data_IF_178003562625
#
_entry.id   IF_178003562625
#
_cell.length_a   1.000
_cell.length_b   1.000
_cell.length_c   1.000
_cell.angle_alpha   90.00
_cell.angle_beta   90.00
_cell.angle_gamma   90.00
#
_symmetry.space_group_name_H-M   'P 1'
#
loop_
_entity.id
_entity.type
_entity.pdbx_description
1 polymer ?
#
# COMPACT_ATOMS: atom_id res chain seq x y z
N UNK A 1 65.55 13.12 -30.89
CA UNK A 1 64.00 12.28 -30.98
C UNK A 1 63.49 11.82 -32.50
N UNK A 2 63.66 11.06 -32.28
CA UNK A 2 63.09 10.44 -34.00
C UNK A 2 61.46 10.52 -33.83
N UNK A 3 60.28 11.23 -34.55
CA UNK A 3 59.24 11.31 -34.80
C UNK A 3 58.35 10.31 -34.43
N UNK A 4 57.68 10.16 -33.66
CA UNK A 4 56.66 8.10 -34.14
C UNK A 4 56.30 8.78 -35.21
N UNK A 5 56.37 8.55 -36.10
CA UNK A 5 55.63 8.00 -37.31
C UNK A 5 54.30 7.04 -37.24
N UNK A 6 53.13 7.61 -36.42
CA UNK A 6 51.74 6.91 -36.38
C UNK A 6 51.33 6.95 -37.48
N UNK A 7 51.46 6.63 -38.57
CA UNK A 7 50.07 6.26 -39.49
C UNK A 7 50.98 5.11 -40.62
N UNK A 8 51.08 4.08 -39.41
CA UNK A 8 50.31 2.82 -40.42
C UNK A 8 49.09 2.56 -40.73
N UNK A 9 48.36 2.68 -41.81
CA UNK A 9 47.04 2.73 -42.01
C UNK A 9 46.36 1.32 -41.75
N UNK A 10 45.78 1.12 -40.60
CA UNK A 10 45.09 0.35 -40.40
C UNK A 10 44.16 -0.46 -41.34
N UNK A 11 44.67 -1.85 -41.59
CA UNK A 11 44.20 -2.94 -42.49
C UNK A 11 41.85 -2.96 -42.13
N UNK A 12 40.92 -3.05 -43.15
CA UNK A 12 40.02 -3.36 -42.90
C UNK A 12 39.49 -4.00 -41.57
N UNK A 13 40.07 -4.84 -41.60
CA UNK A 13 39.88 -6.11 -40.84
C UNK A 13 40.08 -5.64 -38.93
N UNK A 14 41.69 -4.67 -38.69
CA UNK A 14 41.69 -3.75 -37.76
C UNK A 14 41.08 -2.49 -37.63
N UNK A 15 40.13 -1.65 -38.43
CA UNK A 15 39.29 -1.29 -38.13
C UNK A 15 37.92 -1.59 -38.02
N UNK A 16 37.15 -2.79 -38.45
CA UNK A 16 36.20 -4.10 -38.15
C UNK A 16 36.30 -4.19 -36.66
N UNK A 17 37.60 -4.42 -36.00
CA UNK A 17 37.64 -4.55 -34.60
C UNK A 17 37.58 -3.73 -33.48
N UNK A 18 37.91 -2.38 -34.02
CA UNK A 18 37.66 -1.18 -33.50
C UNK A 18 36.73 -0.98 -33.37
N UNK A 19 35.85 -1.02 -34.55
CA UNK A 19 34.16 -1.00 -34.79
C UNK A 19 33.41 -1.39 -33.63
N UNK A 20 33.37 -3.03 -33.76
CA UNK A 20 32.97 -3.61 -33.20
C UNK A 20 33.19 -3.71 -31.55
N UNK A 21 34.60 -3.47 -31.17
CA UNK A 21 34.97 -2.81 -29.45
C UNK A 21 34.09 -1.52 -29.55
N UNK A 22 33.49 -0.56 -29.92
CA UNK A 22 33.04 0.89 -30.49
C UNK A 22 31.34 0.13 -29.92
N UNK A 23 30.85 -0.48 -30.59
CA UNK A 23 29.68 -0.66 -30.81
C UNK A 23 29.63 -1.82 -29.67
N UNK A 24 30.46 -2.54 -28.91
CA UNK A 24 29.55 -3.27 -27.38
C UNK A 24 30.21 -2.69 -26.43
N UNK A 25 30.49 -1.32 -26.71
CA UNK A 25 30.97 -0.44 -25.48
C UNK A 25 29.46 -0.08 -24.26
N UNK A 26 29.71 0.09 -23.26
CA UNK A 26 28.08 0.41 -22.53
C UNK A 26 28.17 2.13 -23.17
N UNK A 27 29.27 2.54 -23.13
CA UNK A 27 29.38 4.34 -23.42
C UNK A 27 28.62 4.64 -25.03
N UNK A 28 28.54 3.33 -25.94
CA UNK A 28 27.95 4.08 -27.23
C UNK A 28 26.42 3.47 -27.02
N UNK A 29 25.64 2.53 -25.50
CA UNK A 29 24.63 2.50 -25.42
C UNK A 29 23.98 4.02 -25.03
N UNK A 30 22.14 4.16 -25.89
CA UNK A 30 21.65 5.46 -25.63
C UNK A 30 21.13 5.25 -24.21
N UNK A 31 21.57 6.38 -23.57
CA UNK A 31 21.24 6.64 -21.80
C UNK A 31 20.29 5.71 -21.28
N UNK A 32 18.94 6.31 -21.91
CA UNK A 32 17.74 5.56 -21.34
C UNK A 32 17.20 4.34 -22.08
N UNK A 33 17.93 3.49 -22.92
CA UNK A 33 18.04 2.15 -22.95
C UNK A 33 19.00 1.48 -22.51
N UNK A 34 20.23 2.11 -21.57
CA UNK A 34 21.03 1.31 -20.55
C UNK A 34 20.93 1.43 -19.75
N UNK A 35 20.25 -0.08 -19.04
CA UNK A 35 19.74 -0.18 -17.40
C UNK A 35 20.92 -0.20 -16.32
N UNK A 36 22.18 -0.37 -17.28
CA UNK A 36 23.40 -0.16 -15.80
C UNK A 36 23.45 1.25 -14.99
N UNK A 37 23.26 1.65 -16.65
CA UNK A 37 23.87 3.46 -16.71
C UNK A 37 22.34 3.94 -15.69
N UNK A 38 21.26 3.59 -15.51
CA UNK A 38 20.07 4.10 -14.66
C UNK A 38 20.60 3.66 -13.38
N UNK A 39 20.87 2.42 -13.12
CA UNK A 39 20.31 1.77 -12.12
C UNK A 39 21.72 2.40 -10.87
N UNK A 40 22.85 3.66 -11.28
CA UNK A 40 23.81 4.44 -10.60
C UNK A 40 23.43 5.12 -9.68
N UNK A 41 24.27 5.31 -8.62
CA UNK A 41 23.64 6.17 -7.37
C UNK A 41 23.06 7.05 -7.99
N UNK A 42 23.28 8.15 -8.62
CA UNK A 42 23.31 9.42 -9.23
C UNK A 42 22.41 9.54 -9.71
N UNK A 43 21.67 8.29 -10.68
CA UNK A 43 20.81 8.73 -11.21
C UNK A 43 18.69 8.25 -10.84
N UNK A 44 19.74 8.26 -8.72
CA UNK A 44 18.56 8.10 -8.22
C UNK A 44 17.54 9.14 -8.48
N UNK A 45 17.88 10.38 -8.18
CA UNK A 45 16.64 11.69 -8.59
C UNK A 45 15.83 10.90 -9.68
N UNK A 46 16.04 10.53 -10.88
CA UNK A 46 15.45 9.84 -11.84
C UNK A 46 14.51 9.10 -11.55
N UNK A 47 15.04 7.89 -11.29
CA UNK A 47 14.49 6.95 -10.54
C UNK A 47 13.47 7.24 -9.58
N UNK A 48 13.47 8.18 -8.77
CA UNK A 48 12.41 8.74 -7.98
C UNK A 48 11.04 9.20 -8.85
N UNK A 49 11.73 10.23 -9.67
CA UNK A 49 10.77 10.51 -10.76
C UNK A 49 9.71 9.71 -11.31
N UNK A 50 10.87 8.57 -12.06
CA UNK A 50 9.88 7.44 -12.57
C UNK A 50 8.98 7.01 -11.54
N UNK A 51 9.22 6.53 -10.57
CA UNK A 51 8.45 6.13 -9.26
C UNK A 51 6.99 6.89 -9.22
N UNK A 52 7.12 8.32 -9.19
CA UNK A 52 6.39 9.21 -8.98
C UNK A 52 5.40 9.27 -10.49
N UNK A 53 5.94 9.42 -11.90
CA UNK A 53 4.79 9.67 -12.65
C UNK A 53 4.30 8.43 -13.45
N UNK A 54 4.83 7.37 -12.96
CA UNK A 54 3.93 5.85 -13.39
C UNK A 54 2.98 5.71 -13.29
N UNK A 55 2.92 5.69 -11.53
CA UNK A 55 1.37 5.20 -11.13
C UNK A 55 0.66 6.59 -11.39
N UNK A 56 0.84 7.81 -11.12
CA UNK A 56 0.09 8.65 -11.72
C UNK A 56 -0.31 9.24 -13.34
N UNK A 57 0.56 8.86 -14.16
CA UNK A 57 0.22 8.60 -15.47
C UNK A 57 -1.05 7.50 -15.96
N UNK A 58 -0.34 6.22 -15.12
CA UNK A 58 -1.46 5.09 -15.50
C UNK A 58 -2.66 5.08 -14.78
N UNK A 59 -2.91 5.85 -13.42
CA UNK A 59 -4.06 6.06 -13.08
C UNK A 59 -4.94 7.07 -13.77
N UNK A 60 -4.31 8.36 -14.06
CA UNK A 60 -4.78 9.15 -14.72
C UNK A 60 -5.39 8.73 -16.45
N UNK A 61 -4.94 7.77 -17.40
CA UNK A 61 -5.15 6.91 -18.31
C UNK A 61 -6.26 6.14 -17.74
N UNK A 62 -6.32 5.60 -17.03
CA UNK A 62 -7.35 4.66 -16.36
C UNK A 62 -8.62 5.23 -15.70
N UNK A 63 -8.36 6.54 -15.29
CA UNK A 63 -9.67 7.99 -14.98
C UNK A 63 -9.92 8.00 -13.58
N UNK A 64 -9.24 7.23 -12.97
CA UNK A 64 -9.22 7.12 -11.01
C UNK A 64 -8.91 8.70 -10.58
N UNK A 65 -10.12 9.01 -10.04
CA UNK A 65 -10.33 10.37 -9.91
C UNK A 65 -9.79 10.34 -8.47
N UNK A 66 -10.01 9.51 -7.56
CA UNK A 66 -10.02 9.68 -5.88
C UNK A 66 -10.04 7.98 -5.57
N UNK A 67 -9.40 7.76 -4.24
CA UNK A 67 -8.96 6.73 -3.77
C UNK A 67 -9.78 6.57 -2.01
N UNK A 68 -9.55 5.63 -1.67
CA UNK A 68 -10.34 4.97 -0.28
C UNK A 68 -9.02 4.34 0.13
N UNK A 69 -8.01 4.71 0.99
CA UNK A 69 -6.88 3.69 1.57
C UNK A 69 -7.41 2.93 2.33
N UNK A 70 -7.19 1.42 1.82
CA UNK A 70 -7.31 0.35 3.45
C UNK A 70 -6.13 0.13 3.65
N UNK A 71 -5.59 -0.25 4.94
CA UNK A 71 -4.11 -0.60 5.65
C UNK A 71 -4.69 -1.47 6.88
N UNK A 72 -3.97 -2.27 7.07
CA UNK A 72 -4.48 -3.10 8.21
C UNK A 72 -2.84 -4.50 7.95
N UNK A 73 -3.22 -5.51 8.95
CA UNK A 73 -2.39 -6.44 8.95
C UNK A 73 -2.27 -7.89 8.20
N UNK A 74 -1.09 -7.56 7.38
CA UNK A 74 -1.14 -8.86 6.49
C UNK A 74 -0.90 -9.80 7.06
N UNK A 75 -1.26 -10.54 8.13
CA UNK A 75 -1.47 -11.45 8.90
C UNK A 75 -2.58 -12.01 9.12
N UNK A 76 -3.74 -11.18 9.02
CA UNK A 76 -5.28 -11.39 9.03
C UNK A 76 -5.21 -12.36 8.26
N UNK A 77 -6.67 -13.64 8.12
CA UNK A 77 -6.78 -14.82 7.50
C UNK A 77 -8.23 -14.66 7.17
N UNK A 78 -8.20 -15.51 5.87
CA UNK A 78 -10.07 -15.73 6.51
C UNK A 78 -9.94 -16.65 7.06
N UNK A 79 -11.62 -16.70 7.55
CA UNK A 79 -11.79 -17.21 9.03
C UNK A 79 -12.16 -18.60 8.58
N UNK A 80 -12.34 -19.40 7.85
CA UNK A 80 -11.83 -21.29 6.84
C UNK A 80 -10.18 -21.46 7.27
N UNK A 81 -9.54 -20.42 6.80
CA UNK A 81 -8.33 -20.72 7.00
C UNK A 81 -7.61 -20.73 8.34
N UNK A 82 -8.06 -19.47 9.01
CA UNK A 82 -7.28 -19.20 10.80
C UNK A 82 -7.85 -20.65 11.35
N UNK A 83 -9.54 -21.02 10.95
CA UNK A 83 -9.96 -22.77 11.89
C UNK A 83 -9.15 -23.49 11.32
N UNK A 84 -8.55 -23.61 10.35
CA UNK A 84 -8.14 -25.01 9.51
C UNK A 84 -6.37 -24.87 10.54
N UNK A 85 -5.80 -23.73 10.57
CA UNK A 85 -4.15 -23.31 11.16
C UNK A 85 -4.45 -24.09 13.17
N UNK A 86 -5.70 -23.46 13.40
CA UNK A 86 -6.14 -23.70 14.97
C UNK A 86 -6.11 -25.26 15.27
N UNK A 87 -7.01 -25.89 14.45
CA UNK A 87 -7.23 -27.01 14.47
C UNK A 87 -5.66 -28.06 14.16
N UNK A 88 -4.99 -27.50 13.11
CA UNK A 88 -3.68 -28.48 13.26
C UNK A 88 -2.68 -27.96 14.24
N UNK A 89 -2.42 -26.78 15.16
CA UNK A 89 -1.59 -26.22 15.86
C UNK A 89 -2.34 -27.70 17.25
N UNK A 90 -4.47 -27.03 17.16
CA UNK A 90 -4.29 -27.96 18.46
C UNK A 90 -3.90 -29.91 18.17
N UNK A 91 -3.74 -30.09 17.07
CA UNK A 91 -3.39 -31.84 16.59
C UNK A 91 -1.90 -31.93 17.29
N UNK A 92 -1.02 -30.92 16.77
CA UNK A 92 0.33 -31.06 17.29
C UNK A 92 0.55 -31.03 18.53
N UNK A 93 -0.07 -30.18 19.31
CA UNK A 93 0.21 -29.81 20.63
C UNK A 93 -0.92 -30.90 21.39
N UNK A 94 -1.50 -31.68 21.04
CA UNK A 94 -2.62 -32.87 21.37
C UNK A 94 -1.50 -34.00 21.89
N UNK A 95 -0.44 -34.03 20.61
CA UNK A 95 0.66 -35.17 20.32
C UNK A 95 2.14 -35.14 21.59
N UNK A 96 2.13 -33.78 21.70
CA UNK A 96 3.47 -33.99 22.95
C UNK A 96 2.70 -32.39 23.55
N UNK A 97 2.10 -32.48 24.77
CA UNK A 97 1.22 -31.75 25.70
C UNK A 97 2.34 -30.54 26.38
N UNK A 98 3.12 -31.11 26.73
CA UNK A 98 4.61 -30.87 27.52
C UNK A 98 5.90 -29.49 26.22
N UNK A 99 5.51 -29.70 25.28
CA UNK A 99 6.23 -28.63 24.43
C UNK A 99 5.19 -27.35 24.70
N UNK A 100 6.28 -26.21 25.33
CA UNK A 100 5.61 -24.38 25.38
C UNK A 100 5.53 -24.58 23.88
N UNK A 101 6.39 -24.49 23.07
CA UNK A 101 6.00 -23.90 21.85
C UNK A 101 5.18 -24.10 20.76
N UNK A 102 4.34 -25.48 20.94
CA UNK A 102 3.74 -26.08 20.72
C UNK A 102 2.40 -25.49 21.22
N UNK A 103 2.13 -25.26 22.55
CA UNK A 103 1.61 -24.45 23.70
C UNK A 103 0.84 -23.08 22.67
N UNK A 104 2.45 -22.36 22.72
CA UNK A 104 2.39 -20.90 22.28
C UNK A 104 1.76 -20.56 20.61
N UNK A 105 1.63 -21.90 19.83
CA UNK A 105 1.46 -21.75 18.38
C UNK A 105 0.05 -21.91 18.46
N UNK A 106 -0.69 -22.92 19.29
CA UNK A 106 -2.54 -22.90 19.62
C UNK A 106 -3.01 -20.99 19.88
N UNK A 107 -2.47 -20.74 21.42
CA UNK A 107 -2.66 -19.42 21.57
C UNK A 107 -2.64 -18.44 20.72
N UNK A 108 -1.39 -18.14 19.52
CA UNK A 108 -1.36 -17.49 18.16
C UNK A 108 -2.15 -17.80 17.14
N UNK A 109 -2.69 -19.05 16.73
CA UNK A 109 -3.75 -19.54 16.31
C UNK A 109 -5.13 -19.15 16.54
N UNK A 110 -5.34 -19.32 18.17
CA UNK A 110 -6.59 -18.68 18.77
C UNK A 110 -6.85 -17.07 18.63
N UNK A 111 -5.81 -16.31 18.72
CA UNK A 111 -5.49 -14.98 18.62
C UNK A 111 -6.61 -14.66 16.50
N UNK A 112 -5.48 -15.75 15.46
CA UNK A 112 -5.49 -15.70 14.27
C UNK A 112 -7.03 -15.32 13.87
N UNK A 113 -7.61 -17.12 15.11
CA UNK A 113 -9.50 -16.71 14.45
C UNK A 113 -10.07 -15.65 15.26
N UNK A 114 -9.75 -15.11 16.25
CA UNK A 114 -10.01 -13.88 16.50
C UNK A 114 -10.41 -13.26 16.24
N UNK A 115 -9.05 -12.50 15.25
CA UNK A 115 -8.72 -11.72 14.31
C UNK A 115 -9.33 -11.69 12.77
N UNK A 116 -9.95 -13.14 12.31
CA UNK A 116 -10.50 -13.08 11.12
C UNK A 116 -11.28 -12.80 10.78
N UNK A 117 -12.57 -12.11 11.64
CA UNK A 117 -13.38 -11.63 11.43
C UNK A 117 -13.68 -10.03 10.64
N UNK A 118 -12.40 -9.79 11.03
CA UNK A 118 -11.81 -8.00 10.49
C UNK A 118 -11.48 -8.51 8.66
N UNK A 119 -11.07 -9.50 7.84
CA UNK A 119 -10.77 -10.15 6.80
C UNK A 119 -12.20 -9.55 6.05
N UNK A 120 -13.35 -10.51 6.72
CA UNK A 120 -14.63 -10.49 6.21
C UNK A 120 -15.40 -9.32 6.58
N UNK A 121 -15.33 -8.43 7.16
CA UNK A 121 -15.21 -6.97 7.54
C UNK A 121 -14.85 -5.83 6.70
N UNK A 122 -13.41 -6.17 6.41
CA UNK A 122 -12.69 -5.67 4.99
C UNK A 122 -13.14 -5.24 4.20
N UNK A 123 -13.37 -6.77 3.44
CA UNK A 123 -13.89 -7.34 2.03
C UNK A 123 -15.03 -7.00 1.71
N UNK A 124 -16.24 -6.93 3.36
CA UNK A 124 -17.91 -6.11 2.87
C UNK A 124 -17.68 -4.72 3.17
N UNK A 125 -16.90 -3.73 3.48
CA UNK A 125 -16.26 -2.60 3.50
C UNK A 125 -15.99 -1.82 2.23
N UNK A 126 -14.96 -3.07 1.24
CA UNK A 126 -14.57 -2.48 0.24
C UNK A 126 -15.38 -3.13 -0.98
N UNK A 127 -16.99 -3.93 -0.92
CA UNK A 127 -17.65 -4.06 -1.82
C UNK A 127 -18.55 -3.25 -1.97
N UNK A 128 -18.79 -2.39 -0.48
CA UNK A 128 -20.00 -1.39 -0.21
C UNK A 128 -19.94 -0.03 -0.72
N UNK A 129 -18.08 0.15 -1.10
CA UNK A 129 -17.66 1.34 -1.47
C UNK A 129 -17.80 1.22 -3.08
N UNK A 130 -17.02 -0.07 -3.62
CA UNK A 130 -17.23 -0.55 -4.31
C UNK A 130 -18.22 -0.16 -5.55
N UNK A 131 -19.25 -1.25 -4.98
CA UNK A 131 -20.67 -0.68 -5.73
C UNK A 131 -21.21 0.48 -5.67
N UNK A 132 -21.11 1.77 -4.45
CA UNK A 132 -21.72 3.04 -4.48
C UNK A 132 -20.54 3.64 -5.18
N UNK A 133 -19.82 3.63 -5.70
CA UNK A 133 -18.94 4.70 -6.08
C UNK A 133 -18.35 4.55 -7.74
N UNK A 134 -18.51 2.76 -7.81
CA UNK A 134 -17.77 2.75 -9.49
C UNK A 134 -19.29 2.36 -10.14
N UNK A 135 -20.62 1.98 -9.72
CA UNK A 135 -21.29 1.20 -10.71
C UNK A 135 -21.90 1.89 -11.85
N UNK A 136 -21.64 3.29 -11.64
CA UNK A 136 -21.85 4.17 -13.10
C UNK A 136 -20.52 4.41 -13.51
N UNK A 137 -19.36 4.18 -14.00
CA UNK A 137 -17.98 4.25 -13.92
C UNK A 137 -17.42 5.37 -13.31
N UNK A 138 -17.89 6.04 -12.48
CA UNK A 138 -17.39 7.65 -11.61
C UNK A 138 -15.87 7.33 -11.66
N UNK A 139 -15.52 6.25 -10.91
CA UNK A 139 -14.58 5.90 -10.61
C UNK A 139 -13.38 6.94 -9.92
N UNK A 140 -14.38 7.40 -8.58
CA UNK A 140 -14.25 7.63 -7.55
C UNK A 140 -14.22 6.88 -6.14
N UNK A 141 -13.42 7.01 -5.29
CA UNK A 141 -13.39 6.60 -3.59
C UNK A 141 -12.99 5.01 -4.49
N UNK A 142 -11.43 4.94 -4.88
CA UNK A 142 -11.45 3.39 -5.95
C UNK A 142 -10.40 2.55 -4.58
N UNK A 143 -10.42 1.67 -4.20
CA UNK A 143 -9.93 0.82 -3.04
C UNK A 143 -8.64 0.61 -3.79
N UNK A 144 -7.79 0.96 -3.08
CA UNK A 144 -6.34 1.32 -3.07
C UNK A 144 -5.54 0.67 -1.81
N UNK A 145 -4.81 -0.16 -1.79
CA UNK A 145 -4.13 -0.95 -0.51
C UNK A 145 -2.34 -1.26 -1.25
N UNK A 146 -1.65 -1.82 -0.19
CA UNK A 146 -0.35 -2.19 -0.26
C UNK A 146 -0.26 -3.16 -0.83
N UNK A 147 -1.46 -4.05 -1.45
CA UNK A 147 -1.38 -5.05 -2.34
C UNK A 147 -1.32 -6.25 -1.67
N UNK A 148 -0.80 -6.58 -0.26
CA UNK A 148 -0.22 -7.84 0.04
C UNK A 148 -1.03 -8.68 0.32
N UNK A 149 -0.93 -10.01 1.03
CA UNK A 149 -1.91 -10.89 1.76
C UNK A 149 -3.28 -10.09 2.66
N UNK A 150 -4.01 -10.57 3.79
CA UNK A 150 -4.85 -10.11 4.96
C UNK A 150 -5.70 -9.10 4.17
N UNK A 151 -5.84 -7.76 5.40
CA UNK A 151 -6.16 -6.81 5.47
C UNK A 151 -6.77 -6.65 3.74
N UNK A 152 -5.64 -6.45 3.34
CA UNK A 152 -5.42 -5.78 1.96
C UNK A 152 -5.89 -6.50 1.08
N UNK A 153 -5.56 -7.68 1.02
CA UNK A 153 -6.27 -8.91 -0.02
C UNK A 153 -7.59 -8.89 0.33
N UNK A 154 -8.15 -8.51 1.25
CA UNK A 154 -9.61 -8.75 1.84
C UNK A 154 -10.68 -7.77 1.04
N UNK A 155 -9.80 -6.52 1.40
CA UNK A 155 -10.44 -4.97 0.91
C UNK A 155 -10.18 -5.22 -0.99
N UNK A 156 -9.10 -5.59 -1.38
CA UNK A 156 -9.17 -5.78 -3.22
C UNK A 156 -10.09 -6.81 -3.73
N UNK A 157 -10.31 -7.94 -2.68
CA UNK A 157 -11.28 -8.79 -2.89
C UNK A 157 -12.76 -8.24 -2.74
N UNK A 158 -13.06 -7.69 -2.00
CA UNK A 158 -14.12 -6.70 -2.04
C UNK A 158 -14.66 -6.01 -2.94
N UNK A 159 -13.81 -5.64 -3.70
CA UNK A 159 -13.85 -4.61 -4.97
C UNK A 159 -14.04 -5.48 -5.84
N UNK A 160 -12.99 -6.92 -5.81
CA UNK A 160 -13.31 -7.76 -7.28
C UNK A 160 -14.51 -8.36 -7.22
N UNK A 161 -15.24 -8.83 -5.97
CA UNK A 161 -16.10 -9.86 -6.44
C UNK A 161 -17.64 -9.03 -6.64
N UNK A 162 -17.48 -7.34 -6.51
CA UNK A 162 -18.54 -6.12 -7.09
C UNK A 162 -18.28 -6.19 -8.86
N UNK A 163 -16.92 -6.49 -9.44
CA UNK A 163 -16.89 -6.07 -10.55
C UNK A 163 -15.83 -5.22 -11.19
N UNK A 164 -15.61 -4.42 -9.78
CA UNK A 164 -15.14 -3.07 -9.82
C UNK A 164 -13.83 -3.32 -9.52
N UNK A 165 -13.08 -2.15 -9.92
CA UNK A 165 -11.71 -1.70 -10.05
C UNK A 165 -10.59 -1.59 -8.42
N UNK A 166 -9.61 -2.13 -8.24
CA UNK A 166 -9.03 -2.17 -7.21
C UNK A 166 -7.81 -2.04 -7.30
N UNK A 167 -7.10 -1.21 -6.57
CA UNK A 167 -5.60 -0.55 -6.95
C UNK A 167 -4.34 -1.44 -5.94
N UNK A 168 -3.31 -1.98 -6.41
CA UNK A 168 -1.86 -2.44 -5.18
C UNK A 168 -1.30 -1.81 -5.06
N UNK A 169 -0.39 -0.84 -4.61
CA UNK A 169 0.49 -0.38 -4.42
C UNK A 169 1.89 -1.64 -3.61
N UNK A 170 2.04 -2.54 -4.04
CA UNK A 170 3.23 -2.95 -3.47
C UNK A 170 4.66 -2.63 -3.51
N UNK A 171 5.44 -3.04 -2.45
CA UNK A 171 6.75 -2.53 -2.22
C UNK A 171 7.68 -3.65 -2.42
N UNK A 172 8.91 -3.81 -3.10
CA UNK A 172 10.15 -4.82 -3.10
C UNK A 172 10.80 -4.71 -1.77
N UNK A 173 10.72 -6.09 -0.94
CA UNK A 173 11.13 -6.20 0.26
C UNK A 173 11.85 -7.45 0.17
N UNK A 174 13.32 -8.22 1.23
CA UNK A 174 13.80 -8.56 1.08
C UNK A 174 13.46 -10.15 1.36
N UNK A 175 12.16 -10.37 1.26
CA UNK A 175 11.07 -11.62 0.98
C UNK A 175 10.15 -10.95 0.25
N UNK A 176 10.25 -11.56 -0.70
CA UNK A 176 9.33 -11.04 -1.53
C UNK A 176 7.57 -11.51 -1.68
N UNK A 177 6.98 -10.31 -1.55
CA UNK A 177 5.42 -10.70 -1.25
C UNK A 177 4.82 -10.12 -3.21
N UNK A 178 4.53 -11.43 -3.26
CA UNK A 178 3.82 -11.32 -4.37
C UNK A 178 2.27 -10.46 -4.64
N UNK A 179 2.02 -9.87 -5.29
CA UNK A 179 0.77 -9.12 -5.31
C UNK A 179 -0.38 -10.53 -4.84
N UNK A 180 -1.54 -9.65 -4.43
CA UNK A 180 -2.63 -10.52 -4.27
C UNK A 180 -3.49 -10.63 -5.63
N UNK A 181 -4.10 -11.65 -5.86
CA UNK A 181 -4.86 -11.87 -6.91
C UNK A 181 -5.71 -11.15 -7.67
N UNK A 182 -6.70 -10.16 -6.66
CA UNK A 182 -8.07 -9.31 -6.87
C UNK A 182 -7.59 -7.97 -7.49
N UNK A 183 -6.16 -7.50 -7.36
CA UNK A 183 -5.53 -6.30 -7.64
C UNK A 183 -6.35 -6.42 -9.08
N UNK A 184 -6.82 -5.30 -9.86
CA UNK A 184 -6.95 -5.14 -11.27
C UNK A 184 -5.12 -4.86 -11.93
N UNK A 185 -5.33 -5.90 -13.09
CA UNK A 185 -3.93 -6.50 -13.39
C UNK A 185 -3.09 -4.88 -13.94
N UNK A 186 -3.85 -3.97 -14.86
CA UNK A 186 -3.18 -2.35 -15.05
C UNK A 186 -3.31 -1.47 -13.76
N UNK A 187 -3.63 -1.98 -12.49
CA UNK A 187 -3.58 -0.95 -11.51
C UNK A 187 -2.89 -1.67 -10.29
N UNK A 188 -1.78 -2.80 -10.92
CA UNK A 188 -0.47 -3.06 -9.63
C UNK A 188 0.69 -2.52 -10.16
N UNK A 189 0.95 -1.90 -9.37
CA UNK A 189 1.93 -1.02 -9.11
C UNK A 189 2.94 -1.53 -8.17
N UNK A 190 4.45 -1.37 -8.97
CA UNK A 190 5.44 -2.24 -7.47
C UNK A 190 6.52 -0.90 -7.69
N UNK A 191 6.97 -0.82 -5.89
CA UNK A 191 7.75 0.38 -5.95
C UNK A 191 9.21 0.28 -5.13
N UNK A 192 9.95 0.93 -5.29
CA UNK A 192 11.49 0.73 -4.57
C UNK A 192 11.75 1.12 -3.42
N UNK A 193 11.19 2.21 -3.65
CA UNK A 193 10.98 3.71 -2.58
C UNK A 193 9.95 3.90 -1.68
N UNK A 194 9.80 3.68 -0.72
CA UNK A 194 8.97 3.63 0.31
C UNK A 194 8.35 4.90 0.46
N UNK A 195 9.14 6.07 0.60
CA UNK A 195 8.30 7.34 0.29
C UNK A 195 7.58 7.65 -0.55
N UNK A 196 8.03 7.35 -1.95
CA UNK A 196 7.00 7.16 -3.20
C UNK A 196 5.25 6.57 -2.99
N UNK A 197 5.87 5.32 -2.81
CA UNK A 197 4.61 4.66 -2.02
C UNK A 197 4.07 5.28 -1.19
N UNK A 198 4.36 5.65 0.10
CA UNK A 198 3.78 6.56 1.06
C UNK A 198 2.65 8.11 0.02
N UNK A 199 3.70 8.67 -0.66
CA UNK A 199 2.90 9.36 -0.91
C UNK A 199 1.79 9.16 -1.88
N UNK A 200 1.81 8.37 -2.63
CA UNK A 200 0.91 7.76 -3.76
C UNK A 200 -0.74 7.85 -2.95
N UNK A 201 -0.09 6.73 -1.77
CA UNK A 201 -1.58 6.31 -0.83
C UNK A 201 -2.56 7.85 -0.55
N UNK A 202 -1.82 8.34 -0.39
CA UNK A 202 -2.29 9.95 0.36
C UNK A 202 -2.50 11.33 -1.04
N UNK A 203 -1.82 10.57 -2.27
CA UNK A 203 -2.53 11.87 -3.05
C UNK A 203 -3.86 12.05 -3.58
N UNK A 204 -4.51 10.50 -3.91
CA UNK A 204 -5.75 10.65 -4.43
C UNK A 204 -6.62 10.61 -3.35
N UNK A 205 -6.52 10.33 -1.85
CA UNK A 205 -6.62 9.48 -1.01
C UNK A 205 -8.46 10.64 -0.82
N UNK A 206 -9.50 10.17 -0.40
CA UNK A 206 -10.55 10.98 -0.21
C UNK A 206 -11.03 10.35 1.54
N UNK A 207 -10.54 9.34 1.86
CA UNK A 207 -10.39 8.31 3.21
C UNK A 207 -9.26 7.72 3.66
N UNK A 208 -8.92 7.56 4.45
CA UNK A 208 -7.81 6.25 4.84
C UNK A 208 -8.99 5.17 6.28
N UNK A 209 -8.34 4.56 6.25
CA UNK A 209 -9.11 3.12 6.60
C UNK A 209 -8.06 2.36 7.18
N UNK A 210 -7.61 2.17 8.63
CA UNK A 210 -6.99 1.37 9.43
C UNK A 210 -7.65 -0.35 9.98
N UNK A 211 -8.04 -1.26 9.39
CA UNK A 211 -8.04 -2.47 10.73
C UNK A 211 -7.54 -2.66 11.02
N UNK A 212 -7.08 -3.70 12.14
CA UNK A 212 -6.29 -4.14 13.24
C UNK A 212 -4.97 -4.52 12.27
N UNK A 213 -3.66 -3.73 13.03
CA UNK A 213 -2.28 -3.79 12.09
C UNK A 213 -1.06 -3.71 12.52
N UNK A 214 0.00 -3.85 12.06
CA UNK A 214 1.27 -3.88 13.03
C UNK A 214 1.74 -2.44 12.86
N UNK A 215 3.23 -2.73 13.06
CA UNK A 215 4.11 -1.49 12.59
C UNK A 215 3.87 -0.70 11.24
N UNK A 216 3.71 -1.42 9.87
CA UNK A 216 3.27 -0.99 8.69
C UNK A 216 2.02 0.03 8.37
N UNK A 217 0.91 -0.61 9.02
CA UNK A 217 -0.71 0.20 9.31
C UNK A 217 -0.06 1.51 10.72
N UNK A 218 0.52 1.12 11.37
CA UNK A 218 0.71 1.89 12.35
C UNK A 218 1.34 3.72 11.69
N UNK A 219 2.81 3.63 10.70
CA UNK A 219 3.10 4.39 10.29
C UNK A 219 2.27 5.08 9.29
N UNK A 220 1.54 4.39 8.54
CA UNK A 220 0.88 4.89 7.51
C UNK A 220 -0.66 6.14 8.25
N UNK A 221 -0.35 5.28 9.67
CA UNK A 221 -1.96 5.86 10.28
C UNK A 221 -1.62 7.53 11.38
N UNK A 222 -0.29 7.03 10.96
CA UNK A 222 0.26 8.30 12.11
C UNK A 222 0.63 9.59 11.09
N UNK A 223 1.48 9.07 10.25
CA UNK A 223 1.65 9.96 9.25
C UNK A 223 0.48 10.28 8.32
N UNK A 224 -1.02 9.93 7.93
CA UNK A 224 -1.71 10.11 7.89
C UNK A 224 -2.31 11.59 8.64
N UNK A 225 -2.16 11.08 10.35
CA UNK A 225 -2.80 12.01 10.98
C UNK A 225 -1.93 13.33 11.01
N UNK A 226 -0.81 13.20 11.42
CA UNK A 226 0.52 14.12 11.36
C UNK A 226 0.07 15.24 9.40
N UNK A 227 -0.19 14.65 8.76
CA UNK A 227 -0.36 15.53 7.45
C UNK A 227 -1.63 16.21 7.08
N UNK A 228 -2.87 15.62 8.22
CA UNK A 228 -4.43 16.69 8.54
C UNK A 228 -3.86 17.22 9.25
N UNK A 229 -3.88 17.22 10.46
CA UNK A 229 -3.00 18.23 11.77
C UNK A 229 -2.35 19.07 11.03
N UNK A 230 -1.44 18.88 10.65
CA UNK A 230 -0.69 20.04 10.11
C UNK A 230 -1.16 20.40 8.19
N UNK A 231 -2.29 20.23 8.45
CA UNK A 231 -2.80 20.77 6.94
C UNK A 231 -2.13 20.67 5.81
N UNK A 232 -0.87 19.91 5.67
CA UNK A 232 -0.25 19.60 4.51
C UNK A 232 -1.04 18.26 3.70
N UNK A 233 -1.96 17.64 3.87
CA UNK A 233 -3.24 17.39 3.49
C UNK A 233 -4.86 18.13 3.65
N UNK A 234 -5.70 17.75 2.99
CA UNK A 234 -7.24 18.05 3.24
C UNK A 234 -7.44 17.56 4.11
N UNK A 235 -8.26 17.59 5.06
CA UNK A 235 -9.06 17.33 5.48
C UNK A 235 -9.76 15.98 4.85
N UNK A 236 -9.65 15.04 5.60
CA UNK A 236 -9.99 13.75 5.46
C UNK A 236 -10.53 12.95 6.59
N UNK A 237 -11.43 12.16 5.95
CA UNK A 237 -11.79 11.00 7.54
C UNK A 237 -10.88 9.93 7.67
N UNK A 238 -10.45 9.44 8.52
CA UNK A 238 -9.84 8.63 9.13
C UNK A 238 -10.64 7.36 10.26
N UNK A 239 -10.82 6.80 9.61
CA UNK A 239 -11.78 5.24 9.76
C UNK A 239 -10.61 4.22 11.04
N UNK A 240 -11.07 3.71 12.26
CA UNK A 240 -10.21 3.04 12.92
C UNK A 240 -11.39 2.09 12.87
N UNK A 241 -10.82 0.49 12.20
CA UNK A 241 -12.07 -0.98 13.08
C UNK A 241 -11.61 -1.45 13.73
N UNK A 242 -12.18 -1.71 14.39
CA UNK A 242 -12.11 -2.78 16.29
C UNK A 242 -11.84 -1.62 17.18
N UNK A 243 -12.42 -1.63 18.10
CA UNK A 243 -12.53 -0.64 19.08
C UNK A 243 -11.57 -0.57 20.71
N UNK A 244 -11.50 -2.33 20.34
CA UNK A 244 -10.77 -2.88 21.60
C UNK A 244 -9.53 -2.80 21.41
N UNK A 245 -9.01 -3.21 20.18
CA UNK A 245 -7.71 -3.20 19.36
C UNK A 245 -7.52 -1.41 19.52
N UNK A 246 -7.81 -0.34 18.94
CA UNK A 246 -6.94 0.69 18.61
C UNK A 246 -6.85 0.98 20.54
N UNK A 247 -7.92 0.74 21.30
CA UNK A 247 -8.08 1.52 22.87
C UNK A 247 -6.42 0.72 23.92
N UNK A 248 -6.14 -0.63 22.92
CA UNK A 248 -5.18 -1.07 23.35
C UNK A 248 -3.28 -0.66 23.30
N UNK A 249 -3.74 -0.16 21.85
CA UNK A 249 -2.44 0.21 21.02
C UNK A 249 -1.93 1.23 21.03
N UNK A 250 -3.30 1.89 21.23
CA UNK A 250 -2.69 3.99 21.45
C UNK A 250 -3.45 4.59 22.36
N UNK A 251 -3.53 5.23 23.04
CA UNK A 251 -4.25 5.78 24.14
C UNK A 251 -4.35 7.70 23.23
N UNK A 252 -5.03 7.72 22.61
CA UNK A 252 -4.99 8.91 21.91
C UNK A 252 -5.56 10.03 22.99
N UNK A 253 -6.56 9.74 24.22
CA UNK A 253 -6.99 11.05 25.19
C UNK A 253 -5.53 11.16 26.18
N UNK A 254 -4.75 10.41 26.43
CA UNK A 254 -3.93 10.14 26.92
C UNK A 254 -2.73 11.34 26.46
N UNK A 255 -2.50 10.84 24.98
CA UNK A 255 -1.53 12.06 24.29
C UNK A 255 -2.05 13.52 24.73
N UNK A 256 -3.44 13.27 24.40
CA UNK A 256 -4.00 15.18 24.65
C UNK A 256 -4.04 15.52 25.84
N UNK A 257 -4.22 14.92 26.59
CA UNK A 257 -3.81 14.75 28.49
C UNK A 257 -2.34 15.18 28.69
N UNK A 258 -1.88 14.41 27.86
CA UNK A 258 0.06 15.44 28.35
C UNK A 258 -0.02 16.33 27.28
N UNK A 259 -0.90 16.68 26.46
CA UNK A 259 -0.39 18.12 25.98
C UNK A 259 0.53 17.94 24.73
N UNK A 260 0.86 16.17 24.25
CA UNK A 260 1.51 16.32 22.71
C UNK A 260 0.85 16.28 21.70
N UNK A 261 -0.53 16.27 21.64
CA UNK A 261 -1.66 17.06 20.54
C UNK A 261 -2.79 17.56 21.07
N UNK A 262 -3.20 18.03 20.68
CA UNK A 262 -4.77 19.48 20.74
C UNK A 262 -6.21 18.32 21.11
N UNK A 263 -6.74 18.50 21.88
CA UNK A 263 -8.10 17.97 22.17
C UNK A 263 -9.12 17.65 20.78
N UNK A 264 -8.78 18.95 19.73
CA UNK A 264 -9.25 18.30 18.56
C UNK A 264 -8.82 17.63 17.39
N UNK A 265 -7.38 17.18 17.96
CA UNK A 265 -6.98 16.00 16.88
C UNK A 265 -7.50 14.77 17.22
N UNK A 266 -7.81 14.51 18.66
CA UNK A 266 -8.68 12.77 18.89
C UNK A 266 -10.13 13.24 17.87
N UNK A 267 -10.48 13.85 17.22
CA UNK A 267 -11.93 14.05 16.75
C UNK A 267 -11.25 14.00 15.27
N UNK A 268 -10.16 13.95 14.95
CA UNK A 268 -9.74 13.89 13.11
C UNK A 268 -10.19 11.74 12.68
N UNK A 269 -10.20 11.13 14.39
CA UNK A 269 -10.72 9.51 14.38
C UNK A 269 -11.87 8.71 14.29
N UNK A 270 -12.39 8.57 13.59
CA UNK A 270 -13.73 7.67 13.97
C UNK A 270 -13.22 6.52 14.26
N UNK A 271 -14.11 5.66 15.07
CA UNK A 271 -13.63 4.13 15.33
C UNK A 271 -14.96 3.43 15.15
N UNK A 272 -14.75 2.72 14.59
CA UNK A 272 -16.23 1.61 14.14
C UNK A 272 -16.36 0.68 14.58
N UNK A 273 -17.10 -0.46 14.22
CA UNK A 273 -17.12 -2.10 14.27
C UNK A 273 -17.24 -2.86 12.92
N UNK A 274 -18.43 -1.64 12.36
CA UNK A 274 -18.82 -2.64 10.94
C UNK A 274 -18.71 -1.95 9.31
N UNK A 275 -18.77 -2.36 8.70
CA UNK A 275 -18.48 -1.88 7.72
C UNK A 275 -19.69 -0.54 6.91
N UNK A 276 -20.07 -0.81 7.27
CA UNK A 276 -21.69 0.22 7.01
C UNK A 276 -21.97 1.20 7.57
N UNK A 277 -21.26 1.15 9.40
CA UNK A 277 -20.56 2.53 10.04
C UNK A 277 -19.37 2.92 9.68
N UNK A 278 -18.51 2.32 9.18
CA UNK A 278 -17.24 3.41 8.32
C UNK A 278 -17.72 4.07 6.93
N UNK A 279 -18.56 3.33 5.99
CA UNK A 279 -18.85 3.85 4.77
C UNK A 279 -19.90 5.28 5.08
N UNK A 280 -20.80 4.81 6.28
CA UNK A 280 -21.69 5.88 6.46
C UNK A 280 -21.26 6.69 6.94
N UNK A 281 -19.66 7.19 7.87
CA UNK A 281 -19.10 7.98 8.52
C UNK A 281 -18.37 8.43 7.00
N UNK A 282 -17.61 7.93 6.55
CA UNK A 282 -16.96 8.56 5.03
C UNK A 282 -17.82 9.63 4.30
N UNK A 283 -19.19 8.60 3.89
CA UNK A 283 -20.04 9.48 2.98
C UNK A 283 -20.54 11.01 3.79
N UNK A 284 -20.97 10.96 4.89
CA UNK A 284 -21.50 11.66 5.79
C UNK A 284 -20.80 12.97 6.01
N UNK A 285 -19.20 12.90 6.37
CA UNK A 285 -17.79 13.62 5.96
C UNK A 285 -18.54 14.56 5.09
N UNK A 286 -18.33 13.96 3.65
CA UNK A 286 -18.05 14.27 2.51
C UNK A 286 -19.53 15.08 2.30
N UNK A 287 -20.74 15.11 2.63
CA UNK A 287 -22.19 15.74 2.32
C UNK A 287 -21.55 17.05 3.01
N UNK A 288 -21.35 16.71 4.43
CA UNK A 288 -20.86 18.03 5.12
C UNK A 288 -19.93 18.67 4.39
N UNK A 289 -18.83 18.81 4.35
CA UNK A 289 -17.96 19.10 3.55
C UNK A 289 -18.00 19.59 1.71
N UNK A 290 -18.95 19.23 1.29
CA UNK A 290 -19.61 19.54 -0.25
C UNK A 290 -20.18 21.15 -0.05
N UNK A 291 -20.91 21.16 1.10
CA UNK A 291 -21.48 22.72 1.37
C UNK A 291 -20.79 23.81 1.59
N UNK A 292 -19.24 23.28 1.98
CA UNK A 292 -18.15 24.18 2.44
C UNK A 292 -16.67 24.04 0.83
N UNK A 293 -17.70 23.58 0.16
CA UNK A 293 -16.65 23.63 -1.10
C UNK A 293 -16.12 24.86 -1.90
N UNK A 294 -17.02 25.69 -1.68
CA UNK A 294 -16.63 27.39 -1.96
C UNK A 294 -15.96 28.52 -1.08
N UNK A 295 -14.52 27.82 -1.18
CA UNK A 295 -13.50 28.86 -0.68
C UNK A 295 -11.98 27.92 -1.03
N UNK A 296 -11.30 29.07 -1.73
CA UNK A 296 -11.07 29.40 -3.15
C UNK A 296 -9.02 28.11 -3.63
#
# INVERSE_FOLDING_TARGET
>A
MKPLDRHSDLTPEEKQKLLDRILSSPAYVKAYEDVKFLQRRELRPIRLQLELLKPEMVLAEHKIKSTVVVFGSARVMPPEQAREELAQAQAKAKADPADYDLAQEVNRAQMRVEFSHYYEEARRFAAIISRAQQSDKRLEFVIVTGGGPGIMEAANRGAYETGCRSIGLNITLAHEQAPNPFITPELSFQFHYFALRKMHFMMRAKAMVAFPGGFGTLDELFETLTLVQTTKKRHIPIVLFGREFWKRVVDFDYLAETGMIGWEDTRLIAIVEKAEEGWAHIRNFWKEHRSSSRMP
#
